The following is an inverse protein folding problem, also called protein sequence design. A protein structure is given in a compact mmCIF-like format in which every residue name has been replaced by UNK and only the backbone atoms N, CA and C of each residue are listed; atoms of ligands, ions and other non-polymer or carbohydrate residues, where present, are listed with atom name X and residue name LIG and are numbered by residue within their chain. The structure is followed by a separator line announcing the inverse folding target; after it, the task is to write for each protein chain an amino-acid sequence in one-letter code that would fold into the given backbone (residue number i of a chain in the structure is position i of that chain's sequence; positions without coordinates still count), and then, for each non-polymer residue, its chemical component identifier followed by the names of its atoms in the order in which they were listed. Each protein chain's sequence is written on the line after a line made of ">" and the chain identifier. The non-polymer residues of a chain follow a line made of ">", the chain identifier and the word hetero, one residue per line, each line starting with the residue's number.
data_IF_195593186404
#
_entry.id   IF_195593186404
#
_cell.length_a   1.000
_cell.length_b   1.000
_cell.length_c   1.000
_cell.angle_alpha   90.00
_cell.angle_beta   90.00
_cell.angle_gamma   90.00
#
_symmetry.space_group_name_H-M   'P 1'
#
loop_
_entity.id
_entity.type
_entity.pdbx_description
1 polymer ?
#
# COMPACT_ATOMS: atom_id res chain seq x y z
N UNK A 1 -5.19 21.66 -7.59
CA UNK A 1 -5.74 20.87 -7.78
C UNK A 1 -4.61 19.58 -7.27
N UNK A 2 -4.97 19.34 -6.03
CA UNK A 2 -3.91 18.06 -5.44
C UNK A 2 -4.60 17.14 -5.83
N UNK A 3 -3.00 16.22 -6.46
CA UNK A 3 -3.37 15.26 -7.06
C UNK A 3 -3.01 14.16 -6.03
N UNK A 4 -3.99 13.73 -5.62
CA UNK A 4 -4.04 12.60 -4.00
C UNK A 4 -3.62 11.03 -5.06
N UNK A 5 -2.70 11.37 -6.01
CA UNK A 5 -2.59 10.12 -6.80
C UNK A 5 -2.13 8.64 -5.70
N UNK A 6 -2.91 7.93 -6.34
CA UNK A 6 -2.26 6.32 -5.15
C UNK A 6 -0.72 6.58 -5.43
N UNK A 7 0.13 5.80 -4.65
CA UNK A 7 1.87 6.02 -4.89
C UNK A 7 1.69 4.50 -5.34
N UNK A 8 2.24 4.16 -6.25
CA UNK A 8 2.54 2.72 -6.72
C UNK A 8 3.68 2.21 -6.34
N UNK A 9 3.88 1.13 -5.44
CA UNK A 9 4.44 0.23 -5.30
C UNK A 9 4.94 -0.96 -5.66
N UNK A 10 6.18 -1.24 -6.02
CA UNK A 10 6.59 -2.64 -6.21
C UNK A 10 7.47 -3.55 -4.78
N UNK A 11 6.51 -4.49 -4.32
CA UNK A 11 6.87 -5.45 -2.82
C UNK A 11 7.49 -6.64 -3.86
N UNK A 12 8.35 -7.30 -2.77
CA UNK A 12 8.62 -8.23 -3.25
C UNK A 12 7.89 -9.75 -2.42
N UNK A 13 7.43 -10.65 -3.23
CA UNK A 13 6.57 -11.55 -2.98
C UNK A 13 7.39 -12.40 -1.73
N UNK A 14 7.39 -12.57 -0.24
CA UNK A 14 8.54 -13.74 0.07
C UNK A 14 8.28 -15.29 -0.10
N UNK A 15 6.96 -15.43 -0.55
CA UNK A 15 7.06 -16.90 -1.41
C UNK A 15 7.99 -17.40 -2.79
N UNK A 16 7.70 -16.27 -3.48
CA UNK A 16 8.20 -16.82 -4.75
C UNK A 16 9.23 -15.61 -5.49
N UNK A 17 9.74 -14.54 -4.36
CA UNK A 17 10.43 -13.48 -5.00
C UNK A 17 9.98 -12.62 -6.11
N UNK A 18 8.72 -13.03 -6.29
CA UNK A 18 8.03 -12.50 -7.13
C UNK A 18 7.63 -10.76 -7.27
N UNK A 19 7.75 -9.86 -8.17
CA UNK A 19 7.26 -8.71 -8.12
C UNK A 19 5.76 -8.23 -8.03
N UNK A 20 5.12 -7.69 -6.89
CA UNK A 20 3.87 -7.19 -6.85
C UNK A 20 3.47 -5.74 -7.17
N UNK A 21 3.01 -5.48 -7.54
CA UNK A 21 2.59 -4.05 -8.01
C UNK A 21 1.43 -3.42 -7.14
N UNK A 22 1.47 -2.90 -5.98
CA UNK A 22 0.65 -2.67 -5.45
C UNK A 22 0.40 -0.70 -5.31
N UNK A 23 -0.65 0.07 -5.45
CA UNK A 23 -0.70 1.29 -5.41
C UNK A 23 -0.99 1.38 -3.86
N UNK A 24 -0.55 2.04 -2.77
CA UNK A 24 -1.04 3.07 -1.52
C UNK A 24 -1.69 4.27 -1.26
N UNK A 25 -3.01 4.23 -1.21
CA UNK A 25 -3.33 5.79 -1.23
C UNK A 25 -1.88 6.70 -0.40
N UNK A 26 -1.58 8.09 -0.88
CA UNK A 26 -0.89 8.66 -0.78
C UNK A 26 -0.87 9.20 0.58
N UNK A 27 -0.07 8.98 1.57
CA UNK A 27 -0.40 8.69 3.22
C UNK A 27 -0.85 10.38 3.72
N UNK A 28 -1.81 10.70 4.26
CA UNK A 28 -1.99 12.29 4.69
C UNK A 28 -1.14 13.26 4.89
N UNK A 29 -1.51 13.60 3.93
CA UNK A 29 -0.34 15.00 3.23
C UNK A 29 0.09 15.43 5.24
N UNK A 30 1.24 15.92 5.78
CA UNK A 30 1.56 16.67 6.72
C UNK A 30 0.41 17.74 7.55
N UNK A 31 -0.31 17.94 6.84
CA UNK A 31 -1.61 18.83 7.05
C UNK A 31 -3.09 18.31 8.02
N UNK A 32 -3.13 16.68 8.02
CA UNK A 32 -4.03 16.03 8.44
C UNK A 32 -3.89 15.76 9.98
N UNK A 33 -4.06 17.24 10.71
CA UNK A 33 -3.79 17.54 12.26
C UNK A 33 -4.80 16.83 13.12
N UNK A 34 -5.88 16.26 12.57
CA UNK A 34 -7.42 15.40 13.32
C UNK A 34 -7.82 14.05 12.65
N UNK A 35 -7.57 13.36 11.60
CA UNK A 35 -7.97 11.78 11.76
C UNK A 35 -6.95 10.92 11.35
N UNK A 36 -5.71 11.17 11.36
CA UNK A 36 -4.54 10.59 10.20
C UNK A 36 -3.64 9.65 11.02
N UNK A 37 -3.86 9.18 12.63
CA UNK A 37 -3.17 8.26 13.19
C UNK A 37 -3.88 6.77 12.91
N UNK A 38 -4.92 6.22 12.18
CA UNK A 38 -5.52 5.35 12.52
C UNK A 38 -4.64 4.16 11.05
N UNK A 39 -3.92 3.21 11.29
CA UNK A 39 -3.34 2.52 11.69
C UNK A 39 -4.33 1.77 9.80
N UNK A 40 -3.91 1.83 8.94
CA UNK A 40 -4.86 1.60 7.74
C UNK A 40 -4.02 0.31 6.95
N UNK A 41 -5.12 -0.85 6.49
CA UNK A 41 -4.92 -1.71 6.19
C UNK A 41 -4.96 -1.58 4.92
N UNK A 42 -4.15 -2.52 3.50
CA UNK A 42 -4.77 -3.17 2.38
C UNK A 42 -4.23 -4.23 2.31
N UNK A 43 -4.92 -5.17 1.85
CA UNK A 43 -4.77 -6.32 1.33
C UNK A 43 -4.43 -6.48 0.03
N UNK A 44 -3.25 -7.56 -0.47
CA UNK A 44 -2.58 -7.44 -2.18
C UNK A 44 -3.09 -8.71 -2.15
N UNK A 45 -2.58 -9.34 -3.55
CA UNK A 45 -2.56 -10.84 -3.65
C UNK A 45 -1.43 -10.81 -5.07
N UNK A 46 -0.16 -11.63 -5.02
CA UNK A 46 0.56 -12.28 -6.14
C UNK A 46 0.14 -13.00 -6.61
N UNK A 47 0.02 -12.07 -7.71
CA UNK A 47 -0.32 -12.98 -9.41
C UNK A 47 0.67 -14.47 -9.64
N UNK A 48 1.60 -14.52 -9.13
CA UNK A 48 2.48 -15.30 -9.53
C UNK A 48 2.45 -16.82 -8.69
N UNK A 49 2.24 -16.70 -7.66
CA UNK A 49 1.98 -17.54 -6.62
C UNK A 49 0.80 -17.60 -5.90
N UNK A 50 -0.27 -16.79 -5.74
CA UNK A 50 -1.76 -16.76 -4.87
C UNK A 50 -1.43 -15.98 -3.85
N UNK A 51 -0.11 -16.12 -3.08
CA UNK A 51 -0.18 -15.92 -1.82
C UNK A 51 -0.97 -14.21 -1.64
N UNK A 52 -1.59 -14.25 -0.46
CA UNK A 52 -2.42 -12.99 -0.21
C UNK A 52 -0.82 -12.41 1.17
N UNK A 53 -0.81 -10.72 1.17
CA UNK A 53 -0.48 -10.00 1.44
C UNK A 53 -1.12 -9.03 2.19
N UNK A 54 -0.55 -8.51 3.51
CA UNK A 54 -1.43 -7.25 4.20
C UNK A 54 -0.28 -6.51 4.49
N UNK A 55 -0.52 -5.62 4.07
CA UNK A 55 0.39 -3.67 3.88
C UNK A 55 -0.62 -3.18 5.26
N UNK A 56 0.56 -2.84 5.94
CA UNK A 56 0.26 -1.59 6.74
C UNK A 56 0.98 -0.52 6.62
N UNK A 57 -0.35 1.07 7.17
CA UNK A 57 0.29 2.12 6.82
C UNK A 57 -0.52 3.18 7.49
N UNK A 58 0.10 4.43 7.71
CA UNK A 58 -0.23 5.70 8.54
C UNK A 58 -0.37 6.73 7.59
#
# INVERSE_FOLDING_TARGET
>A
MSRTGNADMDIGCPECDATIATSIPPGPGIHAENDSNRLLGKETQCRNCGHELELYYY
#
